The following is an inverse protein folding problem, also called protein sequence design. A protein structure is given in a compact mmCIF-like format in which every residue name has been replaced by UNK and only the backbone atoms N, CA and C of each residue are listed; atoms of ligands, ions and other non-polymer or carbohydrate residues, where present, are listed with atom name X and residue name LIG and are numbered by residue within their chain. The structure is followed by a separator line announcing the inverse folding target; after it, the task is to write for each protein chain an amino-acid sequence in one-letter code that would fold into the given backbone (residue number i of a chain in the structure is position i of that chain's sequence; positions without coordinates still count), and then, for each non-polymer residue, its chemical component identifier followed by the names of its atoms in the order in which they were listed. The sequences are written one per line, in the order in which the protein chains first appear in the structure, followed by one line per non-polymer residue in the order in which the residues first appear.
data_IF_126918062003
#
_entry.id   IF_126918062003
#
_cell.length_a   1.000
_cell.length_b   1.000
_cell.length_c   1.000
_cell.angle_alpha   90.00
_cell.angle_beta   90.00
_cell.angle_gamma   90.00
#
_symmetry.space_group_name_H-M   'P 1'
#
loop_
_entity.id
_entity.type
_entity.pdbx_description
1 polymer ?
#
# COMPACT_ATOMS: atom_id res chain seq x y z
N UNK A 1 38.52 20.49 37.16
CA UNK A 1 37.55 19.98 37.57
C UNK A 1 36.56 19.66 36.88
N UNK A 2 36.08 19.61 35.76
CA UNK A 2 35.28 20.07 34.14
C UNK A 2 35.10 18.48 33.92
N UNK A 3 36.44 17.54 33.75
CA UNK A 3 35.79 16.11 33.40
C UNK A 3 34.95 15.24 33.92
N UNK A 4 34.07 15.27 34.83
CA UNK A 4 32.56 14.07 35.29
C UNK A 4 31.62 14.79 34.13
N UNK A 5 31.23 15.69 34.08
CA UNK A 5 30.05 16.27 33.50
C UNK A 5 30.08 15.34 32.07
N UNK A 6 30.84 15.67 30.88
CA UNK A 6 30.43 14.72 29.81
C UNK A 6 29.95 13.40 30.18
N UNK A 7 30.95 12.83 30.99
CA UNK A 7 30.46 11.30 31.30
C UNK A 7 29.31 10.80 31.66
N UNK A 8 29.11 11.61 32.57
CA UNK A 8 27.43 11.62 33.44
C UNK A 8 26.55 11.83 31.94
N UNK A 9 26.43 12.91 31.02
CA UNK A 9 25.16 13.22 30.03
C UNK A 9 25.76 11.66 29.03
N UNK A 10 26.64 10.99 28.65
CA UNK A 10 27.12 10.07 27.75
C UNK A 10 26.50 8.70 28.32
N UNK A 11 26.12 8.78 29.49
CA UNK A 11 25.27 7.82 30.13
C UNK A 11 23.85 8.10 30.54
N UNK A 12 23.43 8.96 30.36
CA UNK A 12 21.73 9.40 29.70
C UNK A 12 21.51 9.56 28.83
N UNK A 13 22.29 9.67 27.81
CA UNK A 13 21.95 9.28 26.66
C UNK A 13 21.76 7.51 26.07
N UNK A 14 22.95 6.74 26.46
CA UNK A 14 22.71 5.19 26.37
C UNK A 14 21.61 4.66 26.96
N UNK A 15 21.03 5.15 27.92
CA UNK A 15 19.41 4.75 28.68
C UNK A 15 17.99 5.11 27.93
N UNK A 16 18.29 5.81 26.55
CA UNK A 16 17.07 6.26 25.45
C UNK A 16 16.49 4.87 24.74
N UNK A 17 15.90 4.09 25.65
CA UNK A 17 15.08 2.89 24.74
C UNK A 17 14.66 3.32 22.91
N UNK A 18 15.41 2.92 22.39
CA UNK A 18 15.12 2.39 20.83
C UNK A 18 13.59 2.64 21.00
N UNK A 19 12.66 3.75 21.22
CA UNK A 19 11.20 3.11 20.65
C UNK A 19 11.16 3.11 19.21
N UNK A 20 11.58 1.73 18.08
CA UNK A 20 11.75 1.08 17.42
C UNK A 20 10.18 1.69 17.29
N UNK A 21 9.95 2.21 16.87
CA UNK A 21 8.10 2.22 15.80
C UNK A 21 7.63 1.19 15.68
N UNK A 22 7.47 0.34 16.13
CA UNK A 22 6.67 -1.40 16.33
C UNK A 22 5.55 -0.97 14.57
N UNK A 23 5.59 -0.76 13.43
CA UNK A 23 5.19 -0.32 12.58
C UNK A 23 4.23 -1.95 12.27
N UNK A 24 2.95 -1.60 13.07
CA UNK A 24 1.69 -2.53 13.28
C UNK A 24 1.64 -2.49 11.74
N UNK A 25 1.87 -2.93 10.82
CA UNK A 25 1.67 -3.41 9.69
C UNK A 25 -0.13 -4.25 10.45
N UNK A 26 -1.30 -3.13 10.62
CA UNK A 26 -2.41 -3.74 10.01
C UNK A 26 -2.58 -4.71 9.26
N UNK A 27 -2.52 -6.35 9.36
CA UNK A 27 -2.69 -7.04 7.88
C UNK A 27 -3.43 -6.50 7.01
N UNK A 28 -3.71 -6.13 6.33
CA UNK A 28 -5.12 -5.89 5.27
C UNK A 28 -5.89 -6.49 5.77
N UNK A 29 -7.04 -6.80 6.24
CA UNK A 29 -8.29 -7.13 5.86
C UNK A 29 -9.19 -7.33 4.72
N UNK A 30 -9.99 -7.94 5.19
CA UNK A 30 -11.16 -8.45 3.75
C UNK A 30 -11.92 -6.98 3.42
N UNK A 31 -11.99 -5.99 4.66
CA UNK A 31 -12.31 -4.88 4.26
C UNK A 31 -11.75 -3.87 3.04
N UNK A 32 -10.30 -4.08 3.42
CA UNK A 32 -9.48 -3.37 2.32
C UNK A 32 -9.61 -4.26 0.74
N UNK A 33 -9.73 -5.60 0.91
CA UNK A 33 -10.27 -6.03 -0.58
C UNK A 33 -11.30 -5.34 -0.99
N UNK A 34 -12.46 -5.55 -0.24
CA UNK A 34 -13.84 -4.60 -0.35
C UNK A 34 -13.68 -3.10 -1.10
N UNK A 35 -12.61 -2.48 -0.50
CA UNK A 35 -12.30 -0.85 -0.66
C UNK A 35 -11.80 -0.83 -1.98
N UNK A 36 -10.91 -2.25 -2.46
CA UNK A 36 -9.93 -2.19 -3.88
C UNK A 36 -10.69 -2.70 -4.39
N UNK A 37 -11.49 -3.62 -4.88
CA UNK A 37 -12.75 -4.14 -5.54
C UNK A 37 -14.05 -2.68 -5.80
N UNK A 38 -14.54 -2.26 -4.93
CA UNK A 38 -14.99 -1.22 -5.51
C UNK A 38 -14.72 -0.05 -5.87
N UNK A 39 -13.15 0.04 -5.42
CA UNK A 39 -12.51 1.43 -6.44
C UNK A 39 -12.62 0.77 -8.08
N UNK A 40 -12.14 -0.60 -8.40
CA UNK A 40 -11.80 -0.85 -9.72
C UNK A 40 -13.04 -0.77 -10.49
N UNK A 41 -14.49 -1.22 -9.97
CA UNK A 41 -15.81 -1.04 -9.99
C UNK A 41 -16.19 0.09 -10.64
N UNK A 42 -15.50 1.89 -10.17
CA UNK A 42 -16.00 2.96 -10.49
C UNK A 42 -15.16 2.98 -11.63
N UNK A 43 -13.94 2.63 -12.45
CA UNK A 43 -13.28 2.84 -13.58
C UNK A 43 -14.07 2.64 -14.48
N UNK A 44 -13.95 3.32 -16.08
CA UNK A 44 -14.40 3.19 -17.11
C UNK A 44 -14.45 1.45 -17.57
N UNK A 45 -15.07 1.47 -17.80
CA UNK A 45 -15.06 -0.41 -18.51
C UNK A 45 -14.02 -0.51 -19.53
N UNK A 46 -14.29 0.80 -20.79
CA UNK A 46 -12.37 0.21 -21.57
C UNK A 46 -11.34 0.03 -20.56
N UNK A 47 -11.08 0.61 -19.37
CA UNK A 47 -9.97 0.46 -18.56
C UNK A 47 -10.12 -0.81 -17.96
N UNK A 48 -11.48 -1.52 -17.79
CA UNK A 48 -11.51 -2.33 -16.69
C UNK A 48 -11.41 -3.79 -17.59
N UNK A 49 -11.79 -3.90 -18.41
CA UNK A 49 -11.30 -4.74 -19.31
C UNK A 49 -10.16 -5.54 -19.51
N UNK A 50 -9.42 -4.65 -19.67
CA UNK A 50 -7.60 -4.48 -19.48
C UNK A 50 -7.17 -5.29 -18.29
N UNK A 51 -7.91 -5.22 -17.03
CA UNK A 51 -7.73 -5.69 -15.88
C UNK A 51 -8.42 -6.28 -15.28
N UNK A 52 -9.33 -6.93 -15.90
CA UNK A 52 -10.44 -7.39 -15.26
C UNK A 52 -10.09 -8.66 -14.56
N UNK A 53 -9.67 -9.90 -15.42
CA UNK A 53 -8.93 -11.02 -15.02
C UNK A 53 -8.24 -10.70 -13.63
N UNK A 54 -7.21 -9.82 -13.15
CA UNK A 54 -6.38 -9.36 -12.10
C UNK A 54 -7.53 -9.26 -10.84
N UNK A 55 -8.91 -8.25 -11.55
CA UNK A 55 -9.68 -7.70 -10.75
C UNK A 55 -10.44 -9.00 -9.87
N UNK A 56 -10.65 -10.03 -10.90
CA UNK A 56 -11.75 -11.15 -10.43
C UNK A 56 -11.06 -12.20 -9.74
N UNK A 57 -9.36 -12.32 -9.93
CA UNK A 57 -8.65 -13.58 -9.00
C UNK A 57 -8.32 -12.55 -7.97
N UNK A 58 -8.11 -11.39 -7.64
CA UNK A 58 -7.57 -11.05 -6.32
C UNK A 58 -8.62 -10.73 -5.73
N UNK A 59 -10.18 -10.94 -6.08
CA UNK A 59 -11.10 -10.98 -5.55
C UNK A 59 -11.27 -12.26 -4.81
N UNK A 60 -11.68 -13.54 -5.60
CA UNK A 60 -11.51 -14.87 -5.00
C UNK A 60 -10.45 -15.10 -4.30
N UNK A 61 -8.98 -14.86 -4.51
CA UNK A 61 -8.09 -14.94 -3.13
C UNK A 61 -8.40 -14.18 -2.04
N UNK A 62 -9.19 -12.94 -2.12
CA UNK A 62 -9.94 -12.54 -0.60
C UNK A 62 -10.92 -13.32 -0.29
N UNK A 63 -11.61 -13.91 -0.91
CA UNK A 63 -12.94 -14.84 -0.14
C UNK A 63 -12.56 -15.97 0.15
N UNK A 64 -11.39 -16.72 -0.35
CA UNK A 64 -10.12 -17.89 0.06
C UNK A 64 -9.52 -17.59 1.38
N UNK A 65 -9.53 -16.29 2.09
CA UNK A 65 -8.95 -16.11 3.00
C UNK A 65 -7.34 -15.76 2.42
N UNK A 66 -6.85 -15.95 1.83
CA UNK A 66 -5.54 -15.52 1.01
C UNK A 66 -5.65 -13.27 0.55
N UNK A 67 -5.96 -13.18 1.64
CA UNK A 67 -6.45 -11.50 1.55
C UNK A 67 -4.79 -10.61 1.16
N UNK A 68 -3.60 -11.16 2.03
CA UNK A 68 -2.53 -10.54 1.08
C UNK A 68 -2.47 -10.71 -0.39
N UNK A 69 -2.56 -11.85 -0.68
CA UNK A 69 -2.09 -12.47 -1.92
C UNK A 69 -3.02 -11.89 -2.98
N UNK A 70 -4.33 -11.59 -2.76
CA UNK A 70 -5.49 -11.08 -3.35
C UNK A 70 -5.49 -9.42 -3.44
N UNK A 71 -5.19 -8.49 -1.99
CA UNK A 71 -4.74 -7.14 -1.91
C UNK A 71 -3.57 -7.00 -2.60
N UNK A 72 -2.49 -7.66 -3.21
CA UNK A 72 -1.39 -7.65 -3.79
C UNK A 72 -2.42 -7.60 -5.48
N UNK A 73 -3.45 -7.98 -5.62
CA UNK A 73 -3.71 -8.65 -6.93
C UNK A 73 -4.73 -8.12 -7.39
N UNK A 74 -5.22 -7.35 -6.88
CA UNK A 74 -6.21 -6.11 -6.73
C UNK A 74 -5.38 -4.81 -7.27
N UNK A 75 -4.68 -4.29 -6.11
CA UNK A 75 -3.56 -3.32 -6.40
C UNK A 75 -3.44 -2.87 -7.95
N UNK A 76 -2.68 -4.42 -8.62
CA UNK A 76 -1.52 -4.46 -9.83
C UNK A 76 -3.08 -4.41 -10.77
N UNK A 77 -4.44 -4.97 -10.51
CA UNK A 77 -5.51 -4.46 -11.43
C UNK A 77 -5.95 -3.01 -11.91
N UNK A 78 -5.94 -2.46 -10.11
CA UNK A 78 -5.94 -0.56 -10.88
C UNK A 78 -4.78 -0.13 -11.05
N UNK A 79 -3.59 -0.63 -11.39
CA UNK A 79 -2.66 0.17 -11.83
C UNK A 79 -2.83 -0.33 -13.22
N UNK A 80 -2.78 -1.64 -13.42
CA UNK A 80 -2.93 -2.09 -15.25
C UNK A 80 -4.51 -0.78 -15.45
N UNK A 81 -5.40 -0.79 -15.16
CA UNK A 81 -6.47 0.34 -15.29
C UNK A 81 -5.84 1.57 -15.72
N UNK A 82 -5.30 1.88 -14.72
CA UNK A 82 -4.40 3.34 -14.75
C UNK A 82 -3.94 3.41 -16.00
N UNK A 83 -2.67 2.99 -16.05
CA UNK A 83 -1.74 2.95 -16.88
C UNK A 83 -2.28 2.84 -18.43
N UNK A 84 -3.40 2.26 -18.49
CA UNK A 84 -4.18 2.32 -19.60
C UNK A 84 -4.94 4.30 -19.84
N UNK A 85 -4.76 4.93 -18.89
CA UNK A 85 -5.50 6.23 -18.98
C UNK A 85 -4.55 6.93 -20.10
N UNK A 86 -5.02 7.20 -21.27
CA UNK A 86 -4.51 7.75 -22.34
C UNK A 86 -3.43 8.88 -22.13
N UNK A 87 -2.29 9.32 -22.33
CA UNK A 87 -1.76 10.53 -21.65
C UNK A 87 -2.15 11.90 -22.49
N UNK A 88 -2.67 12.92 -22.04
CA UNK A 88 -2.71 13.89 -22.66
C UNK A 88 -1.95 14.73 -23.79
N UNK A 89 -2.34 14.61 -24.78
CA UNK A 89 -1.89 14.51 -25.99
C UNK A 89 -1.02 16.49 -25.58
N UNK A 90 0.07 16.72 -25.42
CA UNK A 90 0.64 18.26 -26.02
C UNK A 90 -0.25 19.30 -26.65
N UNK A 91 -0.87 19.67 -26.12
CA UNK A 91 -1.53 20.93 -27.25
C UNK A 91 -0.24 21.74 -27.48
N UNK A 92 0.54 21.46 -28.70
CA UNK A 92 1.12 22.72 -29.57
C UNK A 92 0.23 23.68 -30.35
N UNK A 93 0.47 24.78 -29.96
CA UNK A 93 -0.44 26.14 -30.52
C UNK A 93 0.79 25.86 -32.39
#
# INVERSE_FOLDING_TARGET
MFLRLPCLLAMLLSAMPAAGAELRLLSPGLAYCDELAARFSRLPRTRQDAARGLALEGRRLCEAGHVRTGVAKLRRALRAAQDLSPMPKPSHP
#
